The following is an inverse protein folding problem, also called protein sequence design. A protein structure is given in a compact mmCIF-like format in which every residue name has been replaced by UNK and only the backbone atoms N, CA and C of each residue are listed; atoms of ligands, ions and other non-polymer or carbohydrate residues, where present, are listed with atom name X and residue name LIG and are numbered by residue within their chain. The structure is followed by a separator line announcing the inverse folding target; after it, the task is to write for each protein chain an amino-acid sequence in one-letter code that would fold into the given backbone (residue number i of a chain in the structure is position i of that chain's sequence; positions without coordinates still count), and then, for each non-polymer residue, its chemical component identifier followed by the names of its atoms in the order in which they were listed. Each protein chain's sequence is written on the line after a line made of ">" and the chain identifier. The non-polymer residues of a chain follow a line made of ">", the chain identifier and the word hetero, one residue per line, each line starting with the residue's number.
data_IF_899807772363
#
_entry.id   IF_899807772363
#
_cell.length_a   1.000
_cell.length_b   1.000
_cell.length_c   1.000
_cell.angle_alpha   90.00
_cell.angle_beta   90.00
_cell.angle_gamma   90.00
#
_symmetry.space_group_name_H-M   'P 1'
#
loop_
_entity.id
_entity.type
_entity.pdbx_description
1 polymer ?
#
# COMPACT_ATOMS: atom_id res chain seq x y z
N UNK A 1 16.50 42.01 31.81
CA UNK A 1 15.85 41.65 31.25
C UNK A 1 16.05 40.62 31.02
N UNK A 2 16.72 41.07 30.79
CA UNK A 2 16.59 39.90 29.72
C UNK A 2 16.03 39.04 29.41
N UNK A 3 16.49 38.77 29.52
CA UNK A 3 16.35 37.88 29.05
C UNK A 3 15.60 37.29 28.69
N UNK A 4 15.87 37.21 28.31
CA UNK A 4 15.42 36.25 27.53
C UNK A 4 15.28 35.19 26.96
N UNK A 5 15.17 35.43 26.76
CA UNK A 5 15.13 34.96 25.96
C UNK A 5 15.03 33.92 25.20
N UNK A 6 15.30 34.06 25.49
CA UNK A 6 15.62 32.71 25.15
C UNK A 6 15.17 31.85 24.12
N UNK A 7 15.06 32.02 24.67
CA UNK A 7 14.70 31.14 24.41
C UNK A 7 14.40 30.42 23.47
N UNK A 8 14.56 30.73 22.91
CA UNK A 8 14.34 30.00 22.08
C UNK A 8 14.40 28.87 21.23
N UNK A 9 13.90 28.93 21.53
CA UNK A 9 13.92 28.15 20.74
C UNK A 9 13.80 27.45 20.38
N UNK A 10 13.73 27.25 20.34
CA UNK A 10 13.73 26.38 20.19
C UNK A 10 13.31 25.67 19.54
N UNK A 11 13.45 25.68 19.21
CA UNK A 11 12.88 24.40 19.00
C UNK A 11 13.18 24.51 18.55
N UNK A 12 12.86 23.83 18.01
CA UNK A 12 12.91 23.48 17.49
C UNK A 12 12.26 22.91 16.61
N UNK A 13 12.79 22.81 16.73
CA UNK A 13 12.38 21.85 16.56
C UNK A 13 12.53 21.08 16.27
N UNK A 14 11.94 20.72 16.03
CA UNK A 14 11.96 19.66 15.34
C UNK A 14 11.80 18.74 14.90
N UNK A 15 11.58 19.09 14.48
CA UNK A 15 11.44 18.66 13.98
C UNK A 15 11.70 17.61 13.08
N UNK A 16 11.36 17.54 13.12
CA UNK A 16 11.50 16.72 12.64
C UNK A 16 11.29 15.88 12.73
N UNK A 17 11.29 15.55 12.50
CA UNK A 17 11.09 15.78 12.21
C UNK A 17 11.06 13.95 11.32
N UNK A 18 10.81 13.92 11.80
CA UNK A 18 10.45 12.46 11.33
C UNK A 18 10.08 12.14 10.08
N UNK A 19 11.23 12.55 9.63
CA UNK A 19 10.22 12.20 7.72
C UNK A 19 10.16 11.05 7.77
N UNK A 20 8.77 10.21 7.63
CA UNK A 20 8.79 8.96 7.14
C UNK A 20 8.50 9.50 5.94
N UNK A 21 9.54 9.10 5.12
CA UNK A 21 9.49 8.72 3.49
C UNK A 21 8.26 7.88 3.03
N UNK A 22 7.36 7.97 3.07
CA UNK A 22 6.61 6.93 1.71
C UNK A 22 6.82 7.40 0.45
N UNK A 23 6.88 6.00 -0.12
CA UNK A 23 7.27 5.50 -1.43
C UNK A 23 5.80 6.10 -2.60
N UNK A 24 6.73 7.52 -3.70
CA UNK A 24 5.77 7.65 -4.38
C UNK A 24 4.93 6.62 -4.88
N UNK A 25 3.71 6.94 -5.35
CA UNK A 25 2.86 6.09 -6.19
C UNK A 25 3.49 5.72 -7.59
N UNK A 26 4.33 6.66 -8.54
CA UNK A 26 4.71 6.48 -9.61
C UNK A 26 5.81 5.21 -9.56
N UNK A 27 6.62 5.57 -8.42
CA UNK A 27 7.59 4.41 -7.87
C UNK A 27 7.01 3.07 -7.44
N UNK A 28 6.58 3.28 -7.11
CA UNK A 28 5.42 2.04 -6.22
C UNK A 28 5.17 1.05 -7.40
N UNK A 29 4.73 2.01 -9.20
CA UNK A 29 3.99 0.99 -9.68
C UNK A 29 4.75 0.54 -10.79
N UNK A 30 5.97 1.26 -10.82
CA UNK A 30 7.04 0.42 -11.36
C UNK A 30 7.66 -0.54 -10.36
N UNK A 31 7.79 -0.70 -9.45
CA UNK A 31 8.31 -1.79 -9.24
C UNK A 31 7.58 -2.92 -8.52
N UNK A 32 5.91 -2.31 -8.94
CA UNK A 32 5.34 -3.90 -8.41
C UNK A 32 5.28 -5.16 -9.15
N UNK A 33 5.65 -5.22 -10.89
CA UNK A 33 5.80 -6.11 -11.41
C UNK A 33 7.04 -7.01 -10.94
N UNK A 34 8.05 -6.76 -10.72
CA UNK A 34 9.12 -6.85 -9.91
C UNK A 34 9.24 -7.43 -8.84
N UNK A 35 8.55 -6.78 -7.82
CA UNK A 35 7.92 -7.22 -6.29
C UNK A 35 7.61 -8.92 -6.12
N UNK A 36 6.20 -8.81 -7.62
CA UNK A 36 4.87 -9.69 -7.47
C UNK A 36 5.86 -10.83 -8.57
N UNK A 37 7.06 -10.99 -9.43
CA UNK A 37 7.81 -11.81 -10.13
C UNK A 37 8.36 -11.99 -9.01
N UNK A 38 9.21 -11.69 -8.19
CA UNK A 38 10.17 -12.07 -6.95
C UNK A 38 9.43 -12.62 -5.94
N UNK A 39 8.14 -13.65 -5.94
CA UNK A 39 7.53 -13.80 -4.57
C UNK A 39 7.50 -13.20 -3.87
N UNK A 40 7.42 -11.63 -3.58
CA UNK A 40 7.65 -11.19 -2.15
C UNK A 40 6.07 -9.91 -1.78
N UNK A 41 5.36 -10.17 -2.77
CA UNK A 41 4.22 -9.84 -2.88
C UNK A 41 2.90 -10.33 -3.73
N UNK A 42 1.60 -10.38 -3.27
CA UNK A 42 0.61 -11.64 -3.78
C UNK A 42 -0.50 -10.67 -3.71
N UNK A 43 -1.52 -10.99 -4.76
CA UNK A 43 -2.85 -10.62 -4.11
C UNK A 43 -3.69 -11.18 -3.12
N UNK A 44 -4.74 -10.37 -2.67
CA UNK A 44 -5.79 -11.09 -1.73
C UNK A 44 -7.29 -10.80 -2.37
N UNK A 45 -8.07 -11.88 -1.95
CA UNK A 45 -9.44 -11.74 -2.25
C UNK A 45 -10.21 -10.41 -1.55
N UNK A 46 -9.00 -9.63 -1.14
CA UNK A 46 -10.20 -8.33 -0.52
C UNK A 46 -9.51 -6.86 -0.99
N UNK A 47 -9.09 -7.12 -2.48
CA UNK A 47 -8.75 -6.13 -3.27
C UNK A 47 -7.55 -5.59 -3.25
N UNK A 48 -6.77 -5.86 -1.90
CA UNK A 48 -5.29 -5.47 -1.89
C UNK A 48 -4.15 -6.39 -1.66
N UNK A 49 -3.24 -5.56 -1.99
CA UNK A 49 -1.73 -6.66 -1.80
C UNK A 49 -1.60 -6.71 -0.28
N UNK A 50 -0.67 -8.41 -0.31
CA UNK A 50 -0.25 -8.39 0.93
C UNK A 50 1.29 -8.37 0.72
N UNK A 51 2.22 -8.39 2.11
CA UNK A 51 3.70 -8.95 1.56
C UNK A 51 3.48 -10.25 1.97
N UNK A 52 4.40 -11.06 1.01
CA UNK A 52 4.86 -12.43 1.11
C UNK A 52 5.83 -12.48 2.15
N UNK A 53 6.98 -12.31 1.74
CA UNK A 53 8.42 -11.78 2.09
C UNK A 53 8.70 -10.65 2.57
N UNK A 54 9.21 -9.84 3.35
CA UNK A 54 9.34 -9.03 3.70
C UNK A 54 11.05 -8.58 3.45
N UNK A 55 11.15 -8.54 2.09
CA UNK A 55 12.44 -8.46 1.62
C UNK A 55 12.24 -6.81 0.87
N UNK A 56 13.70 -6.44 0.69
CA UNK A 56 13.61 -5.04 -0.25
C UNK A 56 12.74 -4.41 0.18
N UNK A 57 11.77 -3.37 -1.15
CA UNK A 57 10.81 -2.27 -0.74
C UNK A 57 9.87 -2.90 -0.97
N UNK A 58 9.14 -4.34 -0.24
CA UNK A 58 8.15 -5.06 -0.51
C UNK A 58 7.17 -4.27 -0.47
N UNK A 59 7.51 -4.03 1.40
CA UNK A 59 6.25 -3.34 2.22
C UNK A 59 6.02 -2.04 1.34
N UNK A 60 6.96 -0.71 1.41
CA UNK A 60 6.79 -0.13 0.90
C UNK A 60 5.39 0.45 -0.85
N UNK A 61 6.01 -0.98 -1.44
CA UNK A 61 5.35 -0.89 -2.76
C UNK A 61 3.91 -1.19 -2.12
N UNK A 62 3.45 -2.52 -1.02
CA UNK A 62 2.39 -2.93 -1.04
C UNK A 62 1.63 -1.34 -0.30
N UNK A 63 2.35 -0.45 0.53
CA UNK A 63 1.64 0.55 1.18
C UNK A 63 1.25 1.32 0.43
N UNK A 64 1.89 1.84 -0.77
CA UNK A 64 1.78 2.99 -1.77
C UNK A 64 0.71 2.37 -2.31
N UNK A 65 0.73 1.03 -2.96
CA UNK A 65 -0.37 0.53 -3.60
C UNK A 65 -1.43 0.27 -3.24
N UNK A 66 -1.86 -0.16 -2.11
CA UNK A 66 -3.11 -0.17 -1.57
C UNK A 66 -3.91 1.23 -0.98
N UNK A 67 -2.76 2.14 -0.39
CA UNK A 67 -3.42 3.45 -0.37
C UNK A 67 -4.10 4.36 -1.92
N UNK A 68 -3.20 4.10 -2.96
CA UNK A 68 -4.00 4.27 -4.04
C UNK A 68 -5.10 3.46 -4.27
N UNK A 69 -5.15 2.71 -4.41
CA UNK A 69 -6.28 1.47 -4.16
C UNK A 69 -7.26 1.58 -3.75
N UNK A 70 -6.78 1.43 -2.44
CA UNK A 70 -8.35 2.09 -1.14
C UNK A 70 -9.00 3.83 -1.48
N UNK A 71 -8.31 4.43 -2.20
CA UNK A 71 -8.96 5.84 -2.85
C UNK A 71 -9.83 5.79 -3.78
N UNK A 72 -9.37 4.49 -4.87
CA UNK A 72 -10.02 4.53 -5.98
C UNK A 72 -11.72 3.77 -5.56
N UNK A 73 -10.97 2.82 -4.89
CA UNK A 73 -12.29 1.93 -4.32
C UNK A 73 -13.45 2.64 -3.66
N UNK A 74 -13.14 3.82 -2.68
CA UNK A 74 -13.65 4.80 -2.49
C UNK A 74 -14.64 5.69 -3.48
N UNK A 75 -13.70 5.95 -3.97
CA UNK A 75 -14.43 6.88 -5.35
C UNK A 75 -15.55 6.01 -5.76
N UNK A 76 -15.41 5.03 -6.09
CA UNK A 76 -16.20 3.84 -7.07
C UNK A 76 -17.02 4.10 -6.13
N UNK A 77 -17.39 3.52 -5.06
CA UNK A 77 -17.99 3.35 -4.42
C UNK A 77 -19.41 4.10 -3.81
N UNK A 78 -18.90 5.42 -3.88
CA UNK A 78 -19.10 6.51 -3.55
C UNK A 78 -20.24 7.23 -5.02
N UNK A 79 -19.68 7.03 -6.00
CA UNK A 79 -20.28 7.31 -7.51
C UNK A 79 -21.47 6.38 -7.80
N UNK A 80 -21.30 4.91 -7.09
CA UNK A 80 -22.37 4.49 -7.48
C UNK A 80 -23.28 4.06 -5.94
N UNK A 81 -23.22 4.47 -5.51
CA UNK A 81 -23.98 4.66 -3.75
C UNK A 81 -24.20 3.22 -3.29
N UNK A 82 -22.38 2.61 -3.31
CA UNK A 82 -22.54 1.26 -2.93
C UNK A 82 -21.95 0.75 -1.47
N UNK A 83 -22.14 0.07 -1.18
CA UNK A 83 -20.45 -0.42 0.00
C UNK A 83 -19.04 -0.29 -0.72
N UNK A 84 -18.14 0.04 0.03
CA UNK A 84 -16.98 0.32 -0.28
C UNK A 84 -16.34 -1.56 -0.25
N UNK A 85 -16.98 -1.76 0.55
CA UNK A 85 -16.54 -3.37 0.60
C UNK A 85 -17.17 -4.22 -0.78
N UNK A 86 -17.74 -3.78 -1.12
CA UNK A 86 -18.58 -4.37 -2.13
C UNK A 86 -17.75 -4.07 -3.38
N UNK A 87 -16.83 -3.04 -3.69
CA UNK A 87 -16.10 -2.54 -4.31
C UNK A 87 -15.10 -3.53 -4.41
N UNK A 88 -14.27 -3.68 -2.90
CA UNK A 88 -13.10 -4.35 -2.42
C UNK A 88 -13.55 -6.11 -3.00
N UNK A 89 -14.64 -6.33 -3.18
CA UNK A 89 -14.55 -8.02 -2.82
C UNK A 89 -14.59 -8.42 -4.76
N UNK A 90 -15.02 -7.52 -5.67
CA UNK A 90 -14.94 -7.10 -6.51
C UNK A 90 -13.38 -7.39 -7.55
N UNK A 91 -13.07 -5.82 -7.05
CA UNK A 91 -11.77 -5.63 -7.24
C UNK A 91 -10.75 -7.15 -6.88
N UNK A 92 -11.12 -7.67 -5.64
CA UNK A 92 -10.03 -8.53 -5.32
C UNK A 92 -10.41 -10.08 -6.42
N UNK A 93 -11.28 -10.28 -6.65
CA UNK A 93 -11.42 -11.23 -7.46
C UNK A 93 -10.64 -10.87 -9.19
N UNK A 94 -11.21 -9.78 -9.11
CA UNK A 94 -10.38 -9.73 -10.48
C UNK A 94 -8.82 -9.33 -10.23
N UNK A 95 -8.57 -8.89 -9.45
CA UNK A 95 -6.97 -9.29 -9.27
C UNK A 95 -6.47 -10.63 -9.23
N UNK A 96 -7.12 -11.56 -9.13
CA UNK A 96 -6.76 -12.71 -8.60
C UNK A 96 -6.67 -13.68 -9.59
N UNK A 97 -8.11 -12.87 -10.43
CA UNK A 97 -8.13 -13.76 -11.86
C UNK A 97 -7.12 -13.07 -13.03
N UNK A 98 -6.41 -11.78 -12.66
CA UNK A 98 -5.68 -11.23 -13.44
C UNK A 98 -4.07 -11.78 -13.16
N UNK A 99 -3.87 -12.54 -11.80
CA UNK A 99 -2.29 -12.84 -11.46
C UNK A 99 -1.84 -13.84 -12.33
N UNK A 100 -0.82 -13.62 -12.97
CA UNK A 100 -0.23 -14.47 -14.02
C UNK A 100 -0.04 -15.91 -13.37
N UNK A 101 0.20 -16.78 -14.35
CA UNK A 101 1.19 -18.33 -13.48
C UNK A 101 2.00 -18.07 -13.09
N UNK A 102 1.76 -19.25 -11.59
CA UNK A 102 3.74 -18.67 -10.91
C UNK A 102 3.67 -17.50 -9.96
N UNK A 103 2.77 -16.38 -9.76
CA UNK A 103 2.80 -15.64 -8.66
C UNK A 103 1.76 -15.94 -7.88
N UNK A 104 2.16 -15.06 -6.41
CA UNK A 104 0.95 -15.45 -5.45
C UNK A 104 -0.04 -14.83 -4.95
N UNK A 105 -1.45 -15.78 -4.86
CA UNK A 105 -2.45 -15.66 -4.38
C UNK A 105 -2.89 -16.02 -3.30
N UNK A 106 -3.66 -15.25 -2.30
CA UNK A 106 -3.98 -15.77 -1.37
C UNK A 106 -5.17 -16.60 -0.92
N UNK A 107 -5.79 -18.00 -0.76
CA UNK A 107 -6.63 -18.36 -1.05
C UNK A 107 -7.13 -18.72 0.38
N UNK A 108 -8.01 -18.66 1.24
CA UNK A 108 -8.59 -18.99 2.40
C UNK A 108 -7.56 -18.63 3.28
N UNK A 109 -6.71 -17.28 3.30
CA UNK A 109 -5.52 -16.95 4.38
C UNK A 109 -4.80 -17.66 3.99
N UNK A 110 -4.44 -18.70 2.82
CA UNK A 110 -2.90 -19.21 2.62
C UNK A 110 -1.93 -18.28 0.92
N UNK A 111 -0.67 -18.39 1.77
CA UNK A 111 -0.64 -18.01 0.00
C UNK A 111 -0.45 -19.60 -0.98
N UNK A 112 -0.45 -19.30 -2.11
CA UNK A 112 -0.64 -20.24 -3.25
C UNK A 112 -0.29 -19.60 -4.22
N UNK A 113 1.02 -20.39 -5.39
CA UNK A 113 1.34 -20.17 -6.07
C UNK A 113 0.27 -20.25 -7.48
N UNK A 114 -0.21 -19.22 -7.97
CA UNK A 114 -1.37 -19.69 -9.25
C UNK A 114 -0.64 -20.33 -10.61
#
# INVERSE_FOLDING_TARGET
>A
MKRLLQMFALVLVFGASASVFAMELDEAKQKLDDVKQRGLVGETATGYLKVVRAEGQAKEVVEAINDARREEYERIAEKHDIPVTEVETVAGKKAIEKTPDGQYIQVNGNWVKK
#
